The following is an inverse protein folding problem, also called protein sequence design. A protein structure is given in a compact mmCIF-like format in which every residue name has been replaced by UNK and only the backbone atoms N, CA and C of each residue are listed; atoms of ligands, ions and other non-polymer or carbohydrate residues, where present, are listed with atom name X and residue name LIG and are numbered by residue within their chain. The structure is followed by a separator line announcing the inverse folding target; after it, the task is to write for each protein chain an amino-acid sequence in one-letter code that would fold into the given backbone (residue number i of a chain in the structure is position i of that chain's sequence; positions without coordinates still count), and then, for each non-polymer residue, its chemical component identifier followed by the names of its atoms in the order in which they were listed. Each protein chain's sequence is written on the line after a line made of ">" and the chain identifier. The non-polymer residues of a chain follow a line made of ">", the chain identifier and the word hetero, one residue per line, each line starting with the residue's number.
data_IF_259625229433
#
_entry.id   IF_259625229433
#
_cell.length_a   1.000
_cell.length_b   1.000
_cell.length_c   1.000
_cell.angle_alpha   90.00
_cell.angle_beta   90.00
_cell.angle_gamma   90.00
#
_symmetry.space_group_name_H-M   'P 1'
#
loop_
_entity.id
_entity.type
_entity.pdbx_description
1 polymer ?
#
# COMPACT_ATOMS: atom_id res chain seq x y z
N UNK A 1 11.97 6.54 -2.23
CA UNK A 1 11.20 7.10 -2.42
C UNK A 1 10.01 7.11 -3.43
N UNK A 2 8.99 6.85 -3.74
CA UNK A 2 8.90 5.80 -5.58
C UNK A 2 8.49 7.75 -6.28
N UNK A 3 9.14 7.93 -6.86
CA UNK A 3 8.79 9.22 -7.68
C UNK A 3 7.16 9.18 -8.47
N UNK A 4 6.24 9.15 -7.75
CA UNK A 4 4.76 9.00 -8.38
C UNK A 4 4.73 10.77 -9.08
N UNK A 5 4.97 10.96 -10.36
CA UNK A 5 4.56 12.29 -11.07
C UNK A 5 3.16 12.02 -12.02
N UNK A 6 2.13 12.88 -11.38
CA UNK A 6 1.22 13.10 -11.84
C UNK A 6 0.78 13.53 -13.23
N UNK A 7 -0.13 13.02 -14.24
CA UNK A 7 0.18 13.74 -15.52
C UNK A 7 -0.28 15.40 -15.00
N UNK A 8 -0.41 16.58 -15.72
CA UNK A 8 -0.75 17.75 -15.66
C UNK A 8 -2.28 17.88 -15.67
N UNK A 9 -2.83 16.90 -16.86
CA UNK A 9 -4.33 17.40 -16.78
C UNK A 9 -5.06 16.82 -15.43
N UNK A 10 -4.35 15.33 -14.79
CA UNK A 10 -4.84 15.25 -13.20
C UNK A 10 -4.66 16.24 -11.92
N UNK A 11 -3.54 16.94 -12.02
CA UNK A 11 -3.00 17.77 -11.03
C UNK A 11 -4.24 19.12 -11.48
N UNK A 12 -4.68 19.44 -12.44
CA UNK A 12 -5.88 20.59 -12.32
C UNK A 12 -6.71 19.95 -11.85
N UNK A 13 -7.65 18.79 -11.86
CA UNK A 13 -8.60 18.44 -11.42
C UNK A 13 -8.75 17.95 -9.58
N UNK A 14 -6.85 18.14 -8.90
CA UNK A 14 -7.04 17.67 -7.66
C UNK A 14 -7.16 19.01 -6.95
N UNK A 15 -7.70 19.19 -6.06
CA UNK A 15 -7.89 19.97 -5.23
C UNK A 15 -6.46 20.46 -4.33
N UNK A 16 -5.95 18.97 -4.16
CA UNK A 16 -4.51 19.25 -3.25
C UNK A 16 -3.79 17.90 -3.80
N UNK A 17 -2.65 18.41 -5.15
CA UNK A 17 -2.46 17.18 -5.83
C UNK A 17 -1.07 16.40 -5.25
N UNK A 18 -0.15 17.06 -4.12
CA UNK A 18 0.66 16.58 -3.94
C UNK A 18 0.08 15.90 -2.44
N UNK A 19 -0.76 15.68 -1.82
CA UNK A 19 -1.29 15.19 -1.03
C UNK A 19 -1.83 13.75 -1.48
N UNK A 20 -2.32 14.13 -3.26
CA UNK A 20 -2.86 12.77 -3.85
C UNK A 20 -1.42 11.64 -4.03
N UNK A 21 -0.57 12.52 -4.43
CA UNK A 21 1.12 11.71 -4.64
C UNK A 21 1.21 10.75 -3.38
N UNK A 22 1.17 11.59 -2.41
CA UNK A 22 1.60 11.19 -0.86
C UNK A 22 0.68 9.86 -0.55
N UNK A 23 -0.63 9.70 -0.87
CA UNK A 23 -1.84 9.02 -0.79
C UNK A 23 -1.16 7.85 -1.52
N UNK A 24 -0.87 8.10 -2.80
CA UNK A 24 -0.55 7.22 -3.78
C UNK A 24 0.66 6.57 -3.54
N UNK A 25 1.90 6.95 -2.88
CA UNK A 25 2.87 6.21 -2.22
C UNK A 25 2.86 5.89 -1.12
N UNK A 26 1.85 5.60 -0.43
CA UNK A 26 1.50 5.20 0.47
C UNK A 26 0.79 3.74 0.48
N UNK A 27 -0.51 4.22 -0.71
CA UNK A 27 -1.01 2.62 -1.48
C UNK A 27 0.06 1.68 -2.06
N UNK A 28 1.23 2.41 -2.73
CA UNK A 28 2.24 1.09 -3.10
C UNK A 28 3.10 0.38 -2.01
N UNK A 29 3.65 1.01 -1.09
CA UNK A 29 4.02 0.70 -0.05
C UNK A 29 3.31 -0.31 0.92
N UNK A 30 1.86 0.32 1.01
CA UNK A 30 1.11 -0.75 1.74
C UNK A 30 0.95 -2.27 0.71
N UNK A 31 0.76 -1.83 -0.43
CA UNK A 31 0.52 -3.38 -1.14
C UNK A 31 1.80 -4.23 -1.42
N UNK A 32 3.10 -3.75 -1.02
CA UNK A 32 4.25 -3.83 -1.39
C UNK A 32 4.32 -4.67 0.14
N UNK A 33 4.37 -4.04 1.31
CA UNK A 33 3.80 -4.87 2.64
C UNK A 33 2.95 -5.92 2.48
N UNK A 34 1.87 -6.17 1.84
CA UNK A 34 0.74 -7.16 2.00
C UNK A 34 1.58 -8.36 0.85
N UNK A 35 2.02 -8.19 0.00
CA UNK A 35 2.62 -8.72 -1.42
C UNK A 35 4.00 -9.54 -0.34
N UNK A 36 4.64 -8.62 0.22
CA UNK A 36 5.86 -9.75 0.88
C UNK A 36 4.77 -10.36 2.48
N UNK A 37 3.82 -10.18 2.48
CA UNK A 37 3.60 -11.09 3.78
C UNK A 37 3.34 -12.59 2.84
N UNK A 38 2.13 -12.29 1.79
CA UNK A 38 1.73 -13.34 1.17
C UNK A 38 3.10 -14.58 0.79
N UNK A 39 4.14 -13.50 0.14
CA UNK A 39 5.20 -14.71 -0.37
C UNK A 39 5.54 -15.51 1.31
N UNK A 40 6.34 -14.49 1.96
CA UNK A 40 6.64 -14.94 3.25
C UNK A 40 5.60 -16.24 4.03
N UNK A 41 4.51 -16.22 3.91
CA UNK A 41 3.50 -16.52 3.87
C UNK A 41 4.09 -18.18 3.19
N UNK A 42 3.73 -17.92 2.05
CA UNK A 42 3.85 -19.35 0.64
C UNK A 42 5.24 -19.66 0.57
N UNK A 43 6.08 -19.34 1.33
CA UNK A 43 7.69 -19.90 1.86
C UNK A 43 7.09 -20.70 3.21
N UNK A 44 6.83 -19.91 3.95
CA UNK A 44 6.73 -20.66 5.72
C UNK A 44 5.48 -21.97 5.50
N UNK A 45 4.57 -21.63 4.65
CA UNK A 45 3.63 -23.12 4.47
C UNK A 45 4.83 -24.49 4.06
N UNK A 46 5.64 -24.53 3.29
CA UNK A 46 6.14 -25.25 2.63
C UNK A 46 7.70 -25.90 4.15
N UNK A 47 8.02 -24.98 4.85
CA UNK A 47 8.97 -25.04 6.02
C UNK A 47 8.19 -25.19 7.25
N UNK A 48 7.55 -24.68 7.98
CA UNK A 48 7.04 -24.23 9.25
C UNK A 48 5.08 -23.94 9.14
N UNK A 49 4.25 -24.48 8.63
CA UNK A 49 2.96 -24.18 8.39
C UNK A 49 2.28 -23.31 9.81
N UNK A 50 2.80 -23.94 10.95
CA UNK A 50 2.25 -23.33 12.02
C UNK A 50 2.00 -21.53 11.94
N UNK A 51 3.62 -21.07 11.30
CA UNK A 51 4.28 -19.87 11.55
C UNK A 51 3.68 -19.21 10.31
N UNK A 52 3.49 -19.47 9.37
CA UNK A 52 2.21 -19.04 7.83
C UNK A 52 1.75 -18.32 8.25
N UNK A 53 0.43 -18.61 9.52
CA UNK A 53 -0.48 -17.97 9.78
C UNK A 53 0.04 -16.38 10.56
N UNK A 54 1.09 -16.59 11.06
CA UNK A 54 1.82 -15.60 11.90
C UNK A 54 2.00 -14.16 10.63
N UNK A 55 2.16 -14.86 9.66
CA UNK A 55 2.47 -13.67 8.78
C UNK A 55 1.37 -12.53 7.94
N UNK A 56 -0.10 -13.28 8.52
CA UNK A 56 -1.11 -12.83 8.43
C UNK A 56 -1.48 -11.20 8.82
N UNK A 57 -0.94 -10.79 10.00
CA UNK A 57 -0.24 -9.67 10.39
C UNK A 57 0.07 -8.65 9.48
N UNK A 58 1.10 -8.63 8.67
CA UNK A 58 1.87 -8.68 7.81
C UNK A 58 1.06 -7.89 6.48
N UNK A 59 -0.11 -8.84 6.46
CA UNK A 59 -1.30 -8.19 5.28
C UNK A 59 -1.86 -7.44 5.72
N UNK A 60 -2.86 -7.92 7.06
CA UNK A 60 -3.33 -6.40 7.68
C UNK A 60 -2.58 -5.01 7.44
N UNK A 61 -1.57 -5.13 7.81
CA UNK A 61 -0.27 -4.13 7.88
C UNK A 61 -0.36 -3.34 6.39
N UNK A 62 -0.12 -4.16 5.69
CA UNK A 62 -0.42 -3.66 4.58
C UNK A 62 -1.70 -3.07 3.87
N UNK A 63 -2.36 -3.33 3.86
CA UNK A 63 -3.68 -3.06 3.75
C UNK A 63 -4.51 -1.74 4.78
N UNK A 64 -3.83 -1.48 6.02
CA UNK A 64 -4.23 -0.56 6.50
C UNK A 64 -3.24 0.52 6.07
N UNK A 65 -1.84 0.51 5.68
CA UNK A 65 -1.08 1.74 5.04
C UNK A 65 -1.91 1.78 3.63
N UNK A 66 -2.47 1.12 2.91
CA UNK A 66 -3.17 1.20 1.84
C UNK A 66 -4.19 1.75 1.67
N UNK A 67 -5.11 1.52 3.14
CA UNK A 67 -6.47 2.27 3.41
C UNK A 67 -6.16 3.68 3.88
N UNK A 68 -5.32 3.84 4.04
CA UNK A 68 -4.69 5.19 4.88
C UNK A 68 -4.49 6.09 4.09
N UNK A 69 -3.48 5.59 2.61
CA UNK A 69 -3.38 5.93 1.49
C UNK A 69 -4.33 6.47 0.77
N UNK A 70 -5.46 5.37 0.46
CA UNK A 70 -6.80 5.84 -0.49
C UNK A 70 -7.72 6.93 0.43
N UNK A 71 -7.22 6.74 1.82
CA UNK A 71 -8.28 7.94 2.63
C UNK A 71 -7.51 9.42 1.89
N UNK A 72 -6.60 9.28 2.45
CA UNK A 72 -5.59 10.77 1.80
C UNK A 72 -6.09 11.05 0.32
N UNK A 73 -6.03 9.96 -0.69
CA UNK A 73 -6.26 10.49 -2.25
C UNK A 73 -8.03 11.21 -2.32
N UNK A 74 -8.72 10.32 -1.51
CA UNK A 74 -9.81 11.30 -1.66
C UNK A 74 -10.20 12.03 -0.87
N UNK A 75 -9.65 12.70 -0.13
CA UNK A 75 -9.16 13.57 0.87
C UNK A 75 -8.61 14.71 0.05
N UNK A 76 -8.20 14.52 -0.86
CA UNK A 76 -7.14 15.56 -2.11
C UNK A 76 -8.00 15.43 -3.02
N UNK A 77 -9.18 14.86 -3.39
CA UNK A 77 -10.02 15.00 -4.89
C UNK A 77 -10.46 16.28 -4.13
#
# INVERSE_FOLDING_TARGET
>A
MFEFKLRPEMRKQLKDPDRFVKGQEMVHWGIIIAMAGVVMSGILIFQDPEKSTNTVWLMILGLLVSGVGEFHKYRSK
#
